data_IF_456856950854
#
_entry.id   IF_456856950854
#
_cell.length_a   1.000
_cell.length_b   1.000
_cell.length_c   1.000
_cell.angle_alpha   90.00
_cell.angle_beta   90.00
_cell.angle_gamma   90.00
#
_symmetry.space_group_name_H-M   'P 1'
#
loop_
_entity.id
_entity.type
_entity.pdbx_description
1 polymer ?
#
# COMPACT_ATOMS: atom_id res chain seq x y z
N UNK A 1 -4.57 -16.08 -13.75
CA UNK A 1 -3.66 -17.18 -12.86
C UNK A 1 -4.61 -17.70 -11.89
N UNK A 2 -4.52 -19.08 -11.20
CA UNK A 2 -5.56 -19.31 -10.25
C UNK A 2 -4.00 -19.62 -9.59
N UNK A 3 -4.43 -19.71 -7.97
CA UNK A 3 -3.49 -20.15 -6.65
C UNK A 3 -4.82 -20.57 -5.91
N UNK A 4 -4.23 -22.02 -5.68
CA UNK A 4 -5.57 -22.85 -4.69
C UNK A 4 -4.90 -22.78 -3.43
N UNK A 5 -5.30 -22.38 -2.18
CA UNK A 5 -4.61 -23.59 -0.65
C UNK A 5 -3.48 -22.75 -0.95
N UNK A 6 -2.83 -22.51 -1.16
CA UNK A 6 -1.53 -21.81 -1.29
C UNK A 6 -0.73 -21.71 -0.02
N UNK A 7 -0.03 -23.08 1.05
CA UNK A 7 1.18 -22.51 2.08
C UNK A 7 2.69 -22.53 1.89
N UNK A 8 3.34 -21.84 2.38
CA UNK A 8 4.51 -21.91 2.50
C UNK A 8 5.39 -21.76 3.75
N UNK A 9 5.80 -23.08 4.91
CA UNK A 9 6.03 -23.07 5.86
C UNK A 9 7.73 -23.28 5.47
N UNK A 10 8.72 -22.21 6.14
CA UNK A 10 10.32 -22.19 5.96
C UNK A 10 11.01 -23.62 7.02
N UNK A 11 11.85 -23.72 6.86
CA UNK A 11 12.60 -24.99 7.50
C UNK A 11 12.77 -24.06 8.59
N UNK A 12 12.29 -23.21 9.59
CA UNK A 12 12.33 -22.50 10.62
C UNK A 12 11.05 -22.93 11.59
N UNK A 13 10.44 -23.17 10.93
CA UNK A 13 8.76 -23.23 11.51
C UNK A 13 8.20 -22.33 10.90
N UNK A 14 8.47 -21.34 10.21
CA UNK A 14 7.58 -20.37 10.18
C UNK A 14 6.93 -19.99 9.25
N UNK A 15 5.47 -19.45 9.58
CA UNK A 15 4.44 -20.19 8.52
C UNK A 15 3.90 -18.98 7.58
N UNK A 16 4.99 -18.44 6.61
CA UNK A 16 4.51 -17.43 5.83
C UNK A 16 3.16 -17.28 5.28
N UNK A 17 3.12 -18.16 4.35
CA UNK A 17 1.58 -18.22 3.68
C UNK A 17 0.79 -19.66 4.26
N UNK A 18 -0.30 -18.90 4.01
CA UNK A 18 -1.35 -19.72 5.58
C UNK A 18 -2.74 -20.11 4.05
N UNK A 19 -2.88 -21.11 3.26
CA UNK A 19 -4.05 -21.09 2.63
C UNK A 19 -4.57 -20.02 1.53
N UNK A 20 -3.55 -19.64 0.89
CA UNK A 20 -4.21 -18.17 0.13
C UNK A 20 -4.28 -18.97 -0.83
N UNK A 21 -5.97 -18.26 -1.19
CA UNK A 21 -6.35 -18.54 -2.52
C UNK A 21 -6.70 -16.98 -3.08
N UNK A 22 -6.32 -16.98 -4.77
CA UNK A 22 -6.50 -15.33 -5.21
C UNK A 22 -6.66 -16.38 -7.05
N UNK A 23 -7.26 -15.25 -8.04
CA UNK A 23 -7.43 -15.62 -9.41
C UNK A 23 -7.10 -13.89 -9.85
N UNK A 24 -6.58 -14.02 -10.61
CA UNK A 24 -5.73 -13.04 -11.50
C UNK A 24 -6.44 -13.43 -12.60
N UNK A 25 -7.14 -11.89 -13.95
CA UNK A 25 -7.33 -11.55 -14.86
C UNK A 25 -6.81 -11.15 -16.00
N UNK A 26 -6.46 -11.68 -17.52
CA UNK A 26 -6.11 -11.01 -18.16
C UNK A 26 -7.01 -9.23 -18.26
N UNK A 27 -6.14 -8.46 -19.22
CA UNK A 27 -6.83 -7.12 -18.46
C UNK A 27 -6.88 -6.61 -17.68
N UNK A 28 -6.32 -6.91 -16.68
CA UNK A 28 -6.63 -6.67 -15.03
C UNK A 28 -4.95 -6.32 -14.20
N UNK A 29 -5.21 -4.86 -14.34
CA UNK A 29 -4.43 -4.60 -13.14
C UNK A 29 -4.66 -5.26 -11.04
N UNK A 30 -4.12 -6.33 -10.92
CA UNK A 30 -4.02 -6.59 -9.49
C UNK A 30 -3.33 -5.81 -8.71
N UNK A 31 -3.25 -5.85 -7.47
CA UNK A 31 -2.53 -5.29 -6.30
C UNK A 31 -3.06 -6.12 -5.12
N UNK A 32 -1.61 -7.00 -4.40
CA UNK A 32 -1.63 -7.12 -3.19
C UNK A 32 -1.17 -6.31 -2.16
N UNK A 33 -2.15 -5.91 -1.57
CA UNK A 33 -2.19 -4.97 -0.65
C UNK A 33 -1.75 -5.68 0.88
N UNK A 34 -0.84 -5.16 1.66
CA UNK A 34 -0.58 -5.40 3.05
C UNK A 34 0.69 -5.18 3.67
N UNK A 35 0.48 -5.35 5.04
CA UNK A 35 1.71 -4.74 5.81
C UNK A 35 2.83 -5.69 5.46
N UNK A 36 4.28 -4.82 6.15
CA UNK A 36 5.35 -5.43 6.02
C UNK A 36 6.03 -6.70 6.90
N UNK A 37 5.71 -8.18 6.62
CA UNK A 37 5.63 -9.46 6.72
C UNK A 37 4.64 -10.04 6.57
N UNK A 38 3.38 -9.78 6.08
CA UNK A 38 2.53 -9.92 6.02
C UNK A 38 2.36 -11.23 5.01
N UNK A 39 3.22 -11.37 4.24
CA UNK A 39 3.69 -12.41 3.16
C UNK A 39 3.55 -12.25 1.45
N UNK A 40 3.03 -11.26 1.38
CA UNK A 40 3.44 -10.49 -0.15
C UNK A 40 4.81 -11.01 -0.85
N UNK A 41 5.86 -10.63 -0.77
CA UNK A 41 6.87 -10.92 -1.66
C UNK A 41 7.17 -12.42 -1.55
N UNK A 42 6.85 -13.62 -0.17
CA UNK A 42 6.86 -15.10 -0.25
C UNK A 42 5.98 -15.58 -1.34
N UNK A 43 4.44 -15.02 -1.54
CA UNK A 43 3.77 -15.22 -1.89
C UNK A 43 4.05 -14.63 -3.90
N UNK A 44 4.82 -14.06 -3.97
CA UNK A 44 5.49 -13.62 -5.51
C UNK A 44 6.56 -14.91 -5.95
N UNK A 45 7.44 -14.87 -5.02
CA UNK A 45 8.60 -16.10 -4.93
C UNK A 45 7.87 -17.43 -4.92
N UNK A 46 6.53 -17.60 -4.78
CA UNK A 46 5.91 -18.87 -5.42
C UNK A 46 5.58 -18.66 -6.64
N UNK A 47 4.95 -17.45 -6.82
CA UNK A 47 4.10 -17.58 -7.94
C UNK A 47 5.01 -17.56 -9.59
N UNK A 48 6.00 -16.90 -9.08
CA UNK A 48 7.68 -16.87 -10.02
C UNK A 48 8.11 -18.15 -9.93
N UNK A 49 7.87 -18.99 -9.24
CA UNK A 49 8.50 -20.40 -9.32
C UNK A 49 9.84 -19.93 -8.37
N UNK A 50 10.61 -19.41 -7.88
CA UNK A 50 11.76 -18.89 -7.14
C UNK A 50 11.69 -20.03 -6.06
N UNK A 51 10.34 -19.67 -5.16
CA UNK A 51 10.31 -20.60 -4.10
C UNK A 51 9.01 -22.08 -4.55
N UNK A 52 8.92 -22.45 -3.75
CA UNK A 52 8.04 -23.95 -3.94
C UNK A 52 7.13 -24.13 -3.04
N UNK A 53 5.86 -24.08 -2.99
CA UNK A 53 4.52 -24.34 -2.25
C UNK A 53 4.98 -25.72 -1.32
N UNK A 54 4.79 -24.76 -0.14
CA UNK A 54 4.63 -26.50 0.94
C UNK A 54 3.47 -27.29 0.83
N UNK A 55 2.06 -26.64 0.65
CA UNK A 55 1.11 -27.25 0.28
C UNK A 55 0.36 -26.31 -1.08
N UNK A 56 -0.54 -26.38 -1.45
CA UNK A 56 -1.60 -25.80 -2.51
C UNK A 56 -1.14 -25.96 -4.16
N UNK A 57 -1.77 -25.17 -4.67
CA UNK A 57 -1.30 -25.52 -6.31
C UNK A 57 -1.45 -24.20 -6.98
N UNK A 58 -0.47 -23.82 -7.69
CA UNK A 58 -0.24 -22.17 -8.57
C UNK A 58 -0.71 -23.08 -10.19
N UNK A 59 -1.50 -22.11 -10.75
CA UNK A 59 -1.62 -22.63 -12.37
C UNK A 59 -1.24 -20.95 -12.56
N UNK A 60 -0.82 -21.55 -13.94
CA UNK A 60 -0.51 -20.15 -14.84
C UNK A 60 -0.76 -20.96 -16.05
N UNK A 61 -1.90 -20.15 -17.24
CA UNK A 61 -2.12 -20.45 -18.79
C UNK A 61 -2.25 -21.94 -18.87
N UNK A 62 -3.15 -22.51 -17.71
CA UNK A 62 -3.30 -23.98 -18.04
C UNK A 62 -2.34 -24.92 -17.13
N UNK A 63 -1.04 -24.27 -16.48
CA UNK A 63 -0.03 -25.03 -16.64
C UNK A 63 0.71 -24.68 -15.06
N UNK A 64 0.80 -25.95 -14.13
CA UNK A 64 1.40 -26.15 -13.24
C UNK A 64 2.79 -26.28 -12.90
N UNK A 65 3.51 -26.63 -13.73
CA UNK A 65 5.17 -26.93 -14.06
C UNK A 65 5.72 -25.53 -14.16
N UNK A 66 6.24 -25.48 -13.02
CA UNK A 66 6.92 -24.78 -12.74
C UNK A 66 7.83 -23.82 -14.07
N UNK A 67 8.71 -24.68 -14.44
CA UNK A 67 9.41 -24.32 -15.90
C UNK A 67 8.64 -23.87 -16.69
N UNK A 68 6.93 -24.37 -16.78
CA UNK A 68 6.47 -23.14 -17.99
C UNK A 68 5.72 -22.10 -17.22
N UNK A 69 5.57 -22.23 -16.17
CA UNK A 69 5.23 -20.87 -15.09
C UNK A 69 6.14 -19.59 -15.70
N UNK A 70 7.82 -19.99 -15.57
CA UNK A 70 8.70 -19.17 -16.09
C UNK A 70 9.01 -18.40 -16.86
N UNK A 71 8.52 -18.97 -17.87
CA UNK A 71 8.50 -18.72 -19.60
C UNK A 71 7.54 -17.76 -19.85
N UNK A 72 6.34 -17.40 -18.66
CA UNK A 72 5.09 -16.88 -19.08
C UNK A 72 5.29 -15.37 -18.29
N UNK A 73 6.24 -15.41 -17.17
CA UNK A 73 6.06 -14.38 -16.01
C UNK A 73 7.50 -13.66 -16.70
N UNK A 74 7.15 -12.18 -17.07
CA UNK A 74 8.17 -10.95 -16.12
C UNK A 74 7.99 -10.54 -14.70
N UNK A 75 8.80 -10.98 -14.79
CA UNK A 75 9.46 -10.66 -12.96
C UNK A 75 10.32 -9.19 -12.09
N UNK A 76 9.83 -8.40 -11.63
CA UNK A 76 10.81 -7.19 -11.05
C UNK A 76 10.68 -7.27 -9.68
N UNK A 77 11.68 -7.83 -8.93
CA UNK A 77 12.01 -8.06 -7.73
C UNK A 77 12.05 -6.75 -6.70
N UNK A 78 11.84 -6.56 -5.46
CA UNK A 78 12.01 -5.88 -4.90
C UNK A 78 13.09 -5.01 -4.91
N UNK A 79 14.14 -5.84 -4.92
CA UNK A 79 15.49 -5.19 -5.25
C UNK A 79 15.81 -5.13 -6.64
N UNK A 80 16.97 -4.11 -6.92
CA UNK A 80 17.64 -3.88 -8.30
C UNK A 80 18.30 -4.55 -8.61
N UNK A 81 17.83 -5.68 -9.46
CA UNK A 81 18.39 -7.10 -10.30
C UNK A 81 19.52 -6.70 -11.49
N UNK A 82 20.14 -5.70 -10.95
CA UNK A 82 21.08 -5.28 -12.24
C UNK A 82 22.47 -5.47 -12.41
N UNK A 83 23.22 -5.51 -13.48
CA UNK A 83 24.71 -5.51 -14.06
C UNK A 83 25.39 -4.22 -14.07
N UNK A 84 26.32 -3.98 -13.06
CA UNK A 84 26.52 -2.23 -13.05
C UNK A 84 27.67 -2.22 -14.45
N UNK A 85 27.83 -3.12 -14.96
CA UNK A 85 29.01 -2.94 -15.79
C UNK A 85 28.21 -3.00 -17.25
N UNK A 86 26.77 -3.46 -17.40
CA UNK A 86 26.27 -3.24 -18.51
C UNK A 86 25.56 -1.69 -19.35
N UNK A 87 25.67 -1.31 -20.16
CA UNK A 87 24.51 -0.84 -20.83
C UNK A 87 23.20 -1.12 -20.22
N UNK A 88 21.98 0.03 -20.53
CA UNK A 88 20.74 -0.16 -20.28
C UNK A 88 20.45 -1.01 -21.63
N UNK A 89 20.81 -0.88 -23.08
CA UNK A 89 20.30 -1.99 -24.11
C UNK A 89 21.02 -3.17 -23.76
N UNK A 90 21.96 -3.24 -23.44
CA UNK A 90 22.81 -4.73 -22.93
C UNK A 90 21.73 -5.67 -22.32
N UNK A 91 20.99 -4.90 -21.28
CA UNK A 91 20.41 -5.63 -20.12
C UNK A 91 19.34 -5.72 -20.87
N UNK A 92 18.72 -5.14 -21.66
CA UNK A 92 17.19 -5.22 -22.51
C UNK A 92 17.39 -6.54 -23.20
N UNK A 93 18.94 -6.39 -24.29
CA UNK A 93 18.89 -7.36 -25.10
C UNK A 93 19.62 -9.10 -24.17
N UNK A 94 19.73 -8.68 -23.22
CA UNK A 94 20.67 -9.86 -22.34
C UNK A 94 19.13 -10.93 -21.90
N UNK A 95 18.13 -9.87 -21.37
CA UNK A 95 16.98 -10.51 -20.96
C UNK A 95 16.01 -11.26 -21.95
N UNK A 96 16.07 -10.51 -22.78
CA UNK A 96 15.34 -10.56 -24.28
C UNK A 96 15.02 -11.97 -24.39
N UNK A 97 16.64 -11.89 -24.93
CA UNK A 97 17.44 -13.30 -25.50
C UNK A 97 17.31 -14.36 -24.57
N UNK A 98 17.37 -14.43 -23.46
CA UNK A 98 17.54 -15.69 -22.45
C UNK A 98 16.07 -16.25 -22.44
N UNK A 99 14.83 -14.96 -22.80
CA UNK A 99 13.56 -15.55 -22.46
C UNK A 99 12.65 -15.87 -24.02
N UNK A 100 13.84 -15.86 -25.16
CA UNK A 100 13.88 -16.23 -26.65
C UNK A 100 12.86 -15.05 -27.33
N UNK A 101 12.81 -14.07 -26.56
CA UNK A 101 11.54 -13.06 -27.60
C UNK A 101 12.41 -12.47 -28.47
N UNK A 102 11.66 -12.25 -30.06
CA UNK A 102 12.05 -11.78 -30.64
C UNK A 102 12.10 -10.27 -31.07
N UNK A 103 11.08 -9.63 -30.07
CA UNK A 103 10.70 -8.35 -30.57
C UNK A 103 11.14 -7.65 -28.88
N UNK A 104 11.56 -8.50 -28.03
CA UNK A 104 12.63 -7.45 -27.13
C UNK A 104 13.53 -6.33 -27.43
N UNK A 105 13.54 -6.26 -28.69
CA UNK A 105 14.20 -4.56 -28.90
C UNK A 105 13.50 -3.67 -28.71
N UNK A 106 12.17 -3.70 -29.70
CA UNK A 106 10.90 -3.14 -29.93
C UNK A 106 10.36 -3.03 -28.63
N UNK A 107 9.91 -4.01 -27.81
CA UNK A 107 9.37 -3.82 -26.83
C UNK A 107 9.92 -2.52 -25.43
N UNK A 108 11.22 -3.66 -25.72
CA UNK A 108 12.23 -2.84 -24.55
C UNK A 108 12.80 -1.57 -24.88
N UNK A 109 12.65 -0.99 -25.79
CA UNK A 109 12.65 0.58 -26.47
C UNK A 109 11.09 1.21 -26.01
N UNK A 110 10.26 0.55 -26.49
CA UNK A 110 8.83 1.11 -25.62
C UNK A 110 8.59 1.23 -24.57
N UNK A 111 8.80 0.34 -23.36
CA UNK A 111 8.65 0.63 -22.73
C UNK A 111 9.43 1.81 -22.12
N UNK A 112 11.12 1.66 -22.52
CA UNK A 112 12.21 2.67 -21.73
C UNK A 112 11.42 4.26 -22.10
N UNK A 113 11.10 4.48 -23.23
CA UNK A 113 10.46 5.39 -23.69
C UNK A 113 9.25 5.75 -22.97
N UNK A 114 8.42 4.90 -22.34
CA UNK A 114 7.11 5.72 -21.56
C UNK A 114 7.86 5.74 -20.36
N UNK A 115 9.02 5.25 -20.05
CA UNK A 115 9.28 5.34 -18.55
C UNK A 115 10.43 6.30 -18.51
N UNK A 116 10.17 7.14 -19.47
CA UNK A 116 11.52 8.74 -19.47
C UNK A 116 12.39 8.45 -20.06
N UNK A 117 13.13 7.12 -20.23
CA UNK A 117 14.50 6.82 -20.35
C UNK A 117 14.82 6.62 -21.60
N UNK A 118 13.90 7.82 -22.37
CA UNK A 118 14.53 7.28 -24.18
C UNK A 118 16.48 7.65 -24.33
N UNK A 119 17.01 7.54 -25.57
CA UNK A 119 17.77 8.22 -25.74
C UNK A 119 19.35 7.75 -24.29
N UNK A 120 18.87 7.25 -23.45
CA UNK A 120 20.12 7.07 -22.83
C UNK A 120 20.47 5.42 -22.27
N UNK A 121 20.42 4.65 -23.79
CA UNK A 121 20.74 3.27 -24.02
C UNK A 121 22.28 2.64 -23.72
N UNK A 122 22.84 3.74 -24.24
CA UNK A 122 24.35 3.36 -23.64
C UNK A 122 24.71 3.31 -22.16
N UNK A 123 24.14 4.19 -21.96
CA UNK A 123 24.32 4.69 -20.29
C UNK A 123 24.72 3.49 -19.31
N UNK A 124 25.80 3.30 -18.72
CA UNK A 124 25.86 2.03 -17.84
C UNK A 124 25.52 1.94 -16.59
N UNK A 125 24.79 0.77 -16.48
CA UNK A 125 23.77 0.80 -14.83
C UNK A 125 24.28 1.03 -13.70
N UNK A 126 25.60 1.00 -13.61
CA UNK A 126 26.42 2.09 -12.18
C UNK A 126 25.94 3.26 -12.18
N UNK A 127 25.90 4.44 -13.45
CA UNK A 127 25.80 5.50 -13.40
C UNK A 127 24.23 6.22 -12.94
N UNK A 128 23.46 5.19 -13.04
CA UNK A 128 21.96 5.57 -12.84
C UNK A 128 21.37 5.70 -11.31
N UNK A 129 20.84 7.08 -11.38
CA UNK A 129 20.12 7.03 -9.99
C UNK A 129 19.40 5.57 -9.71
N UNK A 130 18.92 5.53 -8.33
CA UNK A 130 17.89 4.71 -7.78
C UNK A 130 16.71 4.53 -8.25
N UNK A 131 15.98 5.72 -8.50
CA UNK A 131 14.83 5.44 -9.28
C UNK A 131 15.03 4.93 -10.88
N UNK A 132 16.19 5.41 -11.50
CA UNK A 132 16.37 5.20 -12.60
C UNK A 132 16.99 3.48 -13.06
N UNK A 133 17.52 2.88 -12.10
CA UNK A 133 17.65 1.85 -11.31
C UNK A 133 16.42 0.54 -11.65
N UNK A 134 15.54 1.61 -10.78
CA UNK A 134 13.81 0.84 -10.64
C UNK A 134 13.09 0.89 -12.18
N UNK A 135 13.23 1.67 -12.96
CA UNK A 135 12.67 1.52 -14.11
C UNK A 135 13.32 0.66 -15.04
N UNK A 136 14.83 0.72 -14.79
CA UNK A 136 15.05 -0.48 -15.66
C UNK A 136 14.69 -1.55 -15.24
N UNK A 137 14.94 -1.48 -13.94
CA UNK A 137 14.34 -3.21 -13.57
C UNK A 137 12.96 -3.73 -14.18
N UNK A 138 12.18 -2.50 -14.15
CA UNK A 138 10.90 -2.46 -14.86
C UNK A 138 10.68 -2.81 -16.54
N UNK A 139 11.19 -2.76 -17.18
CA UNK A 139 11.77 -2.27 -18.06
C UNK A 139 11.99 -4.00 -18.59
N UNK A 140 13.15 -4.31 -18.11
CA UNK A 140 13.80 -5.70 -18.26
C UNK A 140 12.47 -6.60 -17.76
N UNK A 141 11.88 -6.60 -16.62
CA UNK A 141 10.85 -7.65 -16.52
C UNK A 141 9.67 -7.47 -17.92
N UNK A 142 9.27 -6.04 -18.62
CA UNK A 142 8.47 -6.32 -19.68
C UNK A 142 9.53 -6.23 -21.17
N UNK A 143 10.85 -6.73 -21.14
CA UNK A 143 10.78 -6.56 -22.23
C UNK A 143 10.64 -7.74 -23.22
N UNK A 144 10.57 -9.03 -22.47
CA UNK A 144 10.46 -10.00 -23.57
C UNK A 144 8.52 -10.35 -24.14
N UNK A 145 8.00 -9.14 -23.78
CA UNK A 145 6.76 -9.24 -23.97
C UNK A 145 5.99 -10.76 -23.33
N UNK A 146 6.19 -10.66 -21.78
CA UNK A 146 5.47 -11.90 -20.80
C UNK A 146 3.64 -11.34 -20.80
N UNK A 147 3.15 -12.77 -21.06
CA UNK A 147 1.80 -12.42 -21.06
C UNK A 147 1.42 -12.12 -19.23
N UNK A 148 2.29 -12.18 -18.25
CA UNK A 148 2.05 -12.01 -17.12
C UNK A 148 3.26 -10.91 -16.68
N UNK A 149 2.89 -9.84 -15.87
CA UNK A 149 4.46 -8.97 -15.21
C UNK A 149 3.63 -9.22 -13.71
N UNK A 150 5.12 -9.47 -12.93
CA UNK A 150 4.98 -9.22 -11.56
C UNK A 150 5.82 -8.60 -11.10
N UNK A 151 4.83 -7.51 -10.48
CA UNK A 151 5.85 -6.32 -9.97
C UNK A 151 5.62 -6.27 -8.29
N UNK A 152 6.86 -6.19 -7.47
CA UNK A 152 7.13 -6.41 -5.91
C UNK A 152 7.62 -5.28 -5.93
N UNK A 153 6.68 -4.38 -5.27
CA UNK A 153 6.80 -3.09 -4.52
C UNK A 153 7.37 -2.19 -5.96
N UNK A 154 6.80 -1.87 -6.83
CA UNK A 154 7.37 -1.06 -8.05
C UNK A 154 7.64 0.35 -7.91
N UNK A 155 7.37 0.59 -7.03
CA UNK A 155 7.47 2.76 -6.76
C UNK A 155 8.48 2.60 -5.75
N UNK A 156 8.74 2.02 -4.85
CA UNK A 156 9.73 2.32 -4.04
C UNK A 156 11.14 2.70 -4.61
N UNK A 157 11.36 3.96 -4.24
CA UNK A 157 12.15 4.95 -4.85
C UNK A 157 12.08 5.95 -5.74
N UNK A 158 10.83 5.67 -6.39
CA UNK A 158 10.56 6.54 -7.38
C UNK A 158 10.14 8.06 -6.94
N UNK A 159 10.38 8.82 -7.43
CA UNK A 159 9.93 10.60 -7.55
C UNK A 159 8.21 10.58 -8.31
N UNK A 160 7.43 11.48 -7.87
CA UNK A 160 6.04 11.68 -8.67
C UNK A 160 6.36 11.54 -10.06
N UNK A 161 7.19 12.62 -10.56
CA UNK A 161 6.95 12.24 -12.16
C UNK A 161 7.05 11.13 -12.14
N UNK A 162 8.22 10.32 -11.62
CA UNK A 162 8.35 8.61 -12.22
C UNK A 162 7.65 7.52 -11.62
N UNK A 163 6.51 8.13 -10.76
CA UNK A 163 4.98 7.58 -10.70
C UNK A 163 4.38 7.49 -11.45
N UNK A 164 3.84 9.03 -12.09
CA UNK A 164 2.96 9.28 -12.97
C UNK A 164 3.28 8.76 -14.64
N UNK A 165 4.78 8.56 -14.58
CA UNK A 165 5.20 7.62 -15.83
C UNK A 165 4.72 6.25 -16.08
N UNK A 166 4.73 5.20 -14.96
CA UNK A 166 4.57 4.32 -14.63
C UNK A 166 3.42 3.77 -14.22
N UNK A 167 2.52 4.86 -13.88
CA UNK A 167 0.95 4.77 -13.91
C UNK A 167 0.50 4.15 -15.21
N UNK A 168 0.97 5.58 -16.41
CA UNK A 168 0.47 5.22 -17.89
C UNK A 168 1.04 4.16 -18.54
N UNK A 169 2.21 3.39 -18.08
CA UNK A 169 2.87 2.49 -18.30
C UNK A 169 1.95 1.02 -18.01
N UNK A 170 1.46 1.34 -16.83
CA UNK A 170 0.97 0.15 -16.09
C UNK A 170 -1.13 0.33 -17.40
N UNK A 171 -1.41 1.32 -17.42
CA UNK A 171 -2.55 1.60 -17.95
C UNK A 171 -2.86 1.00 -19.45
N UNK A 172 -1.91 1.42 -20.11
CA UNK A 172 -1.71 1.30 -21.45
C UNK A 172 -1.39 -0.67 -21.44
N UNK A 173 -0.45 -1.11 -20.50
CA UNK A 173 0.09 -2.87 -20.66
C UNK A 173 -0.80 -3.50 -20.36
N UNK A 174 -1.60 -2.90 -19.42
CA UNK A 174 -3.03 -4.10 -18.35
C UNK A 174 -4.13 -4.37 -19.85
N UNK A 175 -3.95 -4.06 -20.96
CA UNK A 175 -4.75 -3.85 -22.05
C UNK A 175 -4.30 -5.83 -22.68
N UNK A 176 -3.42 -5.99 -22.73
CA UNK A 176 -2.86 -7.10 -23.92
C UNK A 176 -2.56 -8.47 -22.09
N UNK A 177 -2.19 -7.86 -21.31
CA UNK A 177 -1.46 -8.65 -20.02
C UNK A 177 -2.23 -8.77 -19.19
N UNK A 178 -1.42 -9.48 -18.00
CA UNK A 178 -2.01 -9.53 -16.54
C UNK A 178 -0.90 -8.91 -15.59
N UNK A 179 -1.13 -7.97 -14.71
CA UNK A 179 -0.23 -7.92 -14.49
C UNK A 179 -0.81 -7.79 -12.61
N UNK A 180 0.47 -7.87 -12.17
CA UNK A 180 -0.15 -8.24 -10.39
C UNK A 180 1.33 -7.33 -9.77
N UNK A 181 0.86 -6.42 -9.04
CA UNK A 181 1.70 -5.71 -7.84
C UNK A 181 1.73 -5.35 -6.74
N UNK A 182 2.80 -6.01 -5.40
CA UNK A 182 2.45 -5.71 -4.44
C UNK A 182 2.81 -4.43 -3.93
N UNK A 183 2.27 -3.87 -2.36
CA UNK A 183 2.61 -2.54 -2.33
C UNK A 183 1.99 -2.58 -0.45
N UNK A 184 2.89 -1.56 0.15
CA UNK A 184 1.60 -1.59 1.57
C UNK A 184 1.25 -0.57 1.11
N UNK A 185 1.45 0.81 0.30
CA UNK A 185 0.60 1.66 0.24
C UNK A 185 -0.47 1.59 -0.14
N UNK A 186 -1.75 2.81 0.51
CA UNK A 186 -2.88 2.12 -0.18
C UNK A 186 -3.52 3.08 -1.26
N UNK A 187 -2.68 4.45 -0.97
CA UNK A 187 -3.32 5.33 -2.49
C UNK A 187 -2.53 4.58 -3.39
N UNK A 188 -1.90 4.04 -3.59
CA UNK A 188 -1.26 3.18 -4.65
C UNK A 188 -1.88 1.97 -5.11
N UNK A 189 -1.98 1.16 -4.28
CA UNK A 189 -3.52 0.07 -4.54
C UNK A 189 -4.47 0.65 -5.36
N UNK A 190 -4.86 1.59 -4.24
CA UNK A 190 -6.46 2.46 -5.15
C UNK A 190 -5.96 2.89 -6.55
N UNK A 191 -5.21 3.64 -6.75
CA UNK A 191 -4.69 4.40 -7.65
C UNK A 191 -4.38 3.40 -9.62
N UNK A 192 -3.56 2.11 -8.96
CA UNK A 192 -3.12 1.28 -9.69
C UNK A 192 -4.16 -0.14 -10.16
N UNK A 193 -4.66 -0.07 -9.32
CA UNK A 193 -5.26 -1.41 -9.22
C UNK A 193 -7.09 -1.32 -9.76
N UNK A 194 -7.26 -2.22 -10.50
CA UNK A 194 -8.40 -2.72 -10.97
C UNK A 194 -9.20 -3.54 -9.65
N UNK A 195 -8.19 -4.55 -8.90
CA UNK A 195 -8.86 -5.73 -8.18
C UNK A 195 -7.79 -5.45 -6.58
N UNK A 196 -8.00 -5.69 -5.61
CA UNK A 196 -7.08 -5.52 -4.45
C UNK A 196 -7.32 -6.47 -3.86
N UNK A 197 -6.80 -7.33 -3.26
CA UNK A 197 -6.27 -7.88 -2.38
C UNK A 197 -6.11 -7.87 -1.08
N UNK A 198 -6.07 -8.22 0.22
CA UNK A 198 -5.59 -7.29 1.46
C UNK A 198 -5.44 -8.52 2.18
N UNK A 199 -3.73 -8.62 2.43
CA UNK A 199 -3.00 -9.74 3.08
C UNK A 199 -2.50 -9.13 4.43
N UNK A 200 -2.87 -10.16 5.23
CA UNK A 200 -2.19 -10.14 6.62
C UNK A 200 -2.32 -11.23 7.12
N UNK A 201 -0.97 -11.03 8.18
CA UNK A 201 -0.38 -12.68 9.10
C UNK A 201 0.11 -13.89 7.53
N UNK A 202 -0.19 -13.98 7.03
CA UNK A 202 0.48 -15.14 5.80
C UNK A 202 -1.09 -15.20 5.18
N UNK A 203 -2.39 -14.43 5.29
CA UNK A 203 -3.90 -14.94 4.83
C UNK A 203 -4.68 -14.18 3.72
N UNK A 204 -5.16 -14.28 2.90
CA UNK A 204 -5.60 -13.42 2.10
C UNK A 204 -7.23 -12.87 2.89
N UNK A 205 -7.26 -11.69 3.39
CA UNK A 205 -8.47 -11.51 4.70
C UNK A 205 -9.80 -11.24 3.74
N UNK A 206 -9.42 -10.21 2.67
CA UNK A 206 -10.72 -10.15 1.99
C UNK A 206 -9.94 -9.26 0.23
N UNK A 207 -11.09 -9.37 -0.57
CA UNK A 207 -10.26 -8.82 -2.24
C UNK A 207 -11.94 -8.50 -2.78
N UNK A 208 -11.50 -7.56 -3.74
CA UNK A 208 -12.41 -6.89 -4.60
C UNK A 208 -12.11 -5.67 -5.41
N UNK A 209 -12.99 -4.69 -5.90
CA UNK A 209 -12.64 -3.37 -6.36
C UNK A 209 -13.05 -2.12 -5.13
N UNK A 210 -11.89 -1.32 -5.09
CA UNK A 210 -11.54 0.12 -4.27
C UNK A 210 -13.30 -0.05 -3.49
N UNK A 211 -14.44 -0.02 -4.49
CA UNK A 211 -15.66 0.64 -4.09
C UNK A 211 -16.39 -0.65 -3.36
N UNK A 212 -15.99 -1.98 -4.03
CA UNK A 212 -16.29 -2.48 -3.32
C UNK A 212 -16.36 -3.17 -2.00
N UNK A 213 -14.71 -2.97 -1.72
CA UNK A 213 -14.16 -2.94 -0.01
C UNK A 213 -14.91 -1.81 0.81
N UNK A 214 -14.41 -1.00 -0.45
CA UNK A 214 -14.92 0.37 0.55
C UNK A 214 -16.47 0.07 1.38
N UNK A 215 -17.63 -0.82 0.34
CA UNK A 215 -18.97 -0.39 0.94
C UNK A 215 -19.06 -2.06 1.75
N UNK A 216 -18.54 -2.95 1.49
CA UNK A 216 -18.33 -4.16 2.58
C UNK A 216 -17.84 -3.94 3.71
N UNK A 217 -16.88 -3.15 4.00
CA UNK A 217 -16.33 -2.81 5.43
C UNK A 217 -16.52 -1.46 5.96
N UNK A 218 -18.04 -1.20 5.74
CA UNK A 218 -18.55 -0.06 6.33
C UNK A 218 -17.86 1.21 6.74
N UNK A 219 -17.13 1.52 5.35
CA UNK A 219 -15.64 2.65 5.52
C UNK A 219 -17.36 3.86 5.53
N UNK A 220 -18.44 4.27 5.42
CA UNK A 220 -18.95 4.99 5.28
C UNK A 220 -18.87 6.30 4.17
N UNK A 221 -19.49 7.58 4.25
CA UNK A 221 -19.32 8.44 3.32
C UNK A 221 -18.41 9.69 4.37
N UNK A 222 -17.71 10.16 3.96
CA UNK A 222 -16.73 11.55 5.07
C UNK A 222 -16.90 12.70 4.51
N UNK A 223 -18.36 13.11 5.52
CA UNK A 223 -18.77 14.88 4.97
C UNK A 223 -18.13 15.57 5.55
N UNK A 224 -16.91 16.38 4.85
CA UNK A 224 -15.96 17.37 4.68
C UNK A 224 -16.66 18.78 4.71
N UNK A 225 -16.44 19.56 5.74
CA UNK A 225 -16.91 20.63 6.35
C UNK A 225 -16.17 21.79 6.46
N UNK A 226 -15.87 23.09 5.32
CA UNK A 226 -14.95 24.48 5.53
C UNK A 226 -15.95 25.46 6.60
N UNK A 227 -15.15 26.03 7.66
CA UNK A 227 -15.72 27.17 8.38
C UNK A 227 -15.24 28.38 7.97
N UNK A 228 -15.77 29.58 8.37
CA UNK A 228 -15.23 31.06 7.72
C UNK A 228 -14.20 31.02 9.29
N UNK A 229 -13.46 31.75 9.05
CA UNK A 229 -11.97 31.97 9.24
C UNK A 229 -12.26 32.65 11.15
N UNK A 230 -13.57 33.47 11.05
CA UNK A 230 -14.14 34.46 12.01
C UNK A 230 -14.83 33.45 13.02
N UNK A 231 -15.78 31.88 12.60
CA UNK A 231 -16.40 31.18 13.41
C UNK A 231 -15.07 29.90 14.19
N UNK A 232 -15.75 29.89 15.18
CA UNK A 232 -15.08 28.75 16.09
C UNK A 232 -15.32 27.51 15.62
N UNK A 233 -14.28 26.43 15.02
CA UNK A 233 -14.34 25.39 14.41
C UNK A 233 -15.12 24.35 15.52
N UNK A 234 -14.83 24.23 16.72
CA UNK A 234 -15.19 23.23 17.39
C UNK A 234 -16.67 23.46 17.80
N UNK A 235 -17.40 24.77 17.99
CA UNK A 235 -18.40 25.14 18.11
C UNK A 235 -19.72 24.79 17.02
N UNK A 236 -19.18 25.08 15.52
CA UNK A 236 -19.48 24.55 14.26
C UNK A 236 -19.73 23.23 14.39
N UNK A 237 -18.79 22.95 14.61
CA UNK A 237 -19.14 21.25 14.34
C UNK A 237 -19.86 20.80 14.93
N UNK A 238 -20.04 20.74 16.52
CA UNK A 238 -21.24 20.59 17.22
C UNK A 238 -22.45 20.70 16.74
N UNK A 239 -22.85 22.17 16.13
CA UNK A 239 -23.89 22.82 15.87
C UNK A 239 -24.43 21.81 14.52
N UNK A 240 -23.28 21.25 13.55
CA UNK A 240 -23.31 20.79 12.36
C UNK A 240 -23.90 18.93 12.65
N UNK A 241 -23.16 18.66 13.60
CA UNK A 241 -23.25 17.35 14.09
C UNK A 241 -24.55 17.29 14.62
N UNK A 242 -25.30 18.10 15.43
CA UNK A 242 -26.58 17.92 15.46
C UNK A 242 -27.71 18.23 14.08
N UNK A 243 -27.25 19.11 13.54
CA UNK A 243 -28.17 19.11 12.17
C UNK A 243 -27.75 17.80 11.54
N UNK A 244 -27.18 17.44 10.98
CA UNK A 244 -27.08 16.06 10.91
C UNK A 244 -27.49 15.02 11.47
N UNK A 245 -27.37 14.62 12.25
CA UNK A 245 -27.97 13.52 13.32
C UNK A 245 -29.56 13.27 13.32
N UNK A 246 -29.85 14.85 12.82
CA UNK A 246 -31.65 14.38 12.84
C UNK A 246 -31.90 13.45 11.64
N UNK A 247 -30.71 13.21 10.31
CA UNK A 247 -30.99 12.37 9.13
C UNK A 247 -30.09 10.93 8.84
N UNK A 248 -28.87 11.22 10.08
CA UNK A 248 -28.23 10.32 10.25
C UNK A 248 -27.83 9.91 12.08
N UNK A 249 -28.97 9.10 12.48
CA UNK A 249 -28.44 8.86 14.03
C UNK A 249 -26.98 8.45 14.30
N UNK A 250 -26.03 7.74 13.50
CA UNK A 250 -24.93 7.11 13.77
C UNK A 250 -23.75 7.73 13.24
N UNK A 251 -24.38 9.08 13.33
CA UNK A 251 -23.06 10.59 12.90
C UNK A 251 -21.62 10.28 13.90
N UNK A 252 -20.65 10.29 13.46
CA UNK A 252 -20.09 10.49 14.81
C UNK A 252 -18.19 11.47 13.86
N UNK A 253 -18.17 12.35 14.54
CA UNK A 253 -16.74 13.33 14.51
C UNK A 253 -15.75 12.40 14.06
N UNK A 254 -15.46 12.42 12.77
CA UNK A 254 -13.94 12.19 12.41
C UNK A 254 -13.00 12.79 12.74
N UNK A 255 -12.75 13.62 12.25
CA UNK A 255 -11.50 14.68 12.06
C UNK A 255 -11.68 16.23 12.54
N UNK A 256 -11.17 17.15 13.24
CA UNK A 256 -10.95 18.77 13.01
C UNK A 256 -9.81 18.92 13.08
N UNK A 257 -9.61 19.67 12.02
CA UNK A 257 -8.15 20.41 11.62
C UNK A 257 -8.25 21.79 11.15
N UNK A 258 -8.09 22.44 12.06
CA UNK A 258 -7.51 24.06 11.42
C UNK A 258 -9.56 24.88 11.35
N UNK A 259 -9.72 25.05 10.16
CA UNK A 259 -10.94 25.56 10.06
C UNK A 259 -11.53 24.69 9.04
N UNK A 260 -11.25 23.37 9.30
CA UNK A 260 -12.36 22.00 8.55
C UNK A 260 -12.37 21.29 9.83
N UNK A 261 -13.33 20.69 9.27
CA UNK A 261 -13.87 19.45 9.67
C UNK A 261 -14.57 18.09 8.98
N UNK A 262 -14.60 16.90 9.78
CA UNK A 262 -15.21 15.62 9.03
C UNK A 262 -15.91 14.62 9.54
N UNK A 263 -16.87 14.55 9.52
CA UNK A 263 -18.32 13.84 9.84
C UNK A 263 -18.22 12.44 9.25
N UNK A 264 -18.09 11.30 9.88
CA UNK A 264 -18.40 10.07 9.35
C UNK A 264 -19.98 9.67 9.29
N UNK A 265 -20.28 9.42 8.03
CA UNK A 265 -21.53 9.05 7.71
C UNK A 265 -21.88 7.57 7.36
N UNK A 266 -22.60 6.40 8.00
CA UNK A 266 -22.89 5.32 8.25
C UNK A 266 -23.47 4.97 6.55
N UNK A 267 -23.57 4.38 5.69
CA UNK A 267 -24.14 3.78 4.64
C UNK A 267 -25.58 3.44 4.05
N UNK A 268 -26.22 3.15 5.60
CA UNK A 268 -27.81 2.80 5.67
C UNK A 268 -28.64 3.52 5.49
N UNK A 269 -28.46 4.86 5.67
CA UNK A 269 -29.03 6.08 5.81
C UNK A 269 -28.94 7.07 4.42
N UNK A 270 -28.11 6.42 2.84
CA UNK A 270 -28.16 7.14 1.98
C UNK A 270 -29.54 7.87 1.19
N UNK A 271 -30.47 7.24 1.62
CA UNK A 271 -32.01 7.68 0.97
C UNK A 271 -31.80 9.14 1.64
N UNK A 272 -31.50 9.23 2.82
CA UNK A 272 -31.80 10.85 3.41
C UNK A 272 -31.13 11.65 2.91
N UNK A 273 -29.53 11.11 2.39
CA UNK A 273 -28.79 12.16 2.19
C UNK A 273 -29.16 13.73 1.37
N UNK A 274 -30.25 13.19 -0.05
CA UNK A 274 -30.55 14.73 -0.44
C UNK A 274 -31.36 15.44 0.37
N UNK A 275 -31.95 15.20 1.44
CA UNK A 275 -32.84 16.02 2.62
C UNK A 275 -31.97 16.65 3.49
N UNK A 276 -31.36 15.77 3.68
CA UNK A 276 -29.71 16.68 4.61
C UNK A 276 -29.05 17.77 3.90
N UNK A 277 -28.64 17.26 3.09
CA UNK A 277 -27.98 18.35 1.99
C UNK A 277 -28.36 19.70 1.97
N UNK A 278 -30.46 19.99 1.46
CA UNK A 278 -31.08 20.77 1.52
C UNK A 278 -30.67 21.32 2.68
N UNK A 279 -30.66 20.66 3.83
CA UNK A 279 -30.94 21.86 5.04
C UNK A 279 -29.61 22.14 5.26
N UNK A 280 -28.38 21.43 5.01
CA UNK A 280 -27.19 22.34 5.43
C UNK A 280 -26.79 23.27 4.56
N UNK A 281 -27.35 23.25 3.10
CA UNK A 281 -27.18 24.59 2.02
C UNK A 281 -28.38 25.75 3.01
N UNK A 282 -29.01 25.34 3.36
CA UNK A 282 -30.10 26.77 3.63
C UNK A 282 -29.70 27.13 5.41
N UNK A 283 -29.06 25.77 6.59
CA UNK A 283 -28.66 26.49 7.27
C UNK A 283 -27.10 26.57 7.51
N UNK A 284 -26.46 25.76 7.39
CA UNK A 284 -25.02 25.47 7.18
C UNK A 284 -23.88 27.33 7.24
N UNK A 285 -24.82 28.18 6.45
CA UNK A 285 -24.57 29.86 6.29
C UNK A 285 -24.90 30.18 7.50
N UNK A 286 -25.73 29.65 8.39
CA UNK A 286 -25.52 30.32 9.88
C UNK A 286 -24.78 29.66 10.63
N UNK A 287 -24.42 28.69 10.45
CA UNK A 287 -23.49 28.09 11.22
C UNK A 287 -22.09 28.44 10.79
N UNK A 288 -21.65 29.28 10.14
CA UNK A 288 -20.33 30.01 9.53
C UNK A 288 -19.57 28.69 8.96
N UNK A 289 -20.44 28.04 8.05
CA UNK A 289 -19.90 27.43 6.89
C UNK A 289 -19.69 27.82 5.35
N UNK A 290 -18.44 27.55 5.02
CA UNK A 290 -17.74 28.54 3.78
C UNK A 290 -18.09 27.50 2.85
N UNK A 291 -18.34 26.41 2.93
CA UNK A 291 -18.59 24.60 1.79
C UNK A 291 -18.46 23.71 2.47
N UNK A 292 -18.76 22.66 2.08
CA UNK A 292 -19.89 21.35 2.13
C UNK A 292 -18.47 20.15 1.03
N UNK A 293 -18.13 19.01 1.42
CA UNK A 293 -17.84 18.09 0.45
C UNK A 293 -18.30 16.69 0.86
N UNK A 294 -18.28 15.66 0.33
CA UNK A 294 -18.88 14.41 0.37
C UNK A 294 -18.01 13.54 -0.83
N UNK A 295 -17.29 13.00 0.42
CA UNK A 295 -16.35 11.60 -0.32
C UNK A 295 -16.64 10.15 0.16
N UNK A 296 -16.15 9.13 -0.40
CA UNK A 296 -15.99 7.96 0.07
C UNK A 296 -15.00 8.15 0.84
N UNK A 297 -15.05 7.43 1.74
CA UNK A 297 -13.94 7.25 3.13
C UNK A 297 -12.93 6.58 1.94
N UNK A 298 -11.65 6.35 2.80
CA UNK A 298 -10.57 6.33 1.70
C UNK A 298 -10.01 4.42 2.25
N UNK A 299 -9.65 3.50 0.91
CA UNK A 299 -9.00 2.76 1.24
C UNK A 299 -8.13 2.03 2.43
N UNK A 300 -7.40 3.46 2.84
CA UNK A 300 -6.35 3.18 4.88
C UNK A 300 -7.59 2.60 5.86
N UNK A 301 -8.68 3.37 5.46
CA UNK A 301 -9.75 2.69 6.77
C UNK A 301 -9.94 1.56 6.34
N UNK A 302 -10.12 0.60 5.33
CA UNK A 302 -11.11 -0.63 5.33
C UNK A 302 -9.39 -1.50 5.35
N UNK A 303 -8.03 -0.74 5.42
CA UNK A 303 -7.05 -1.77 5.85
C UNK A 303 -6.87 -1.43 7.10
N UNK A 304 -6.86 -0.69 8.11
CA UNK A 304 -6.91 -0.02 9.19
C UNK A 304 -7.80 -0.92 9.88
N UNK A 305 -9.33 -1.43 9.60
CA UNK A 305 -10.11 -2.03 10.17
C UNK A 305 -9.78 -3.78 9.86
N UNK A 306 -9.21 -3.71 8.76
CA UNK A 306 -8.63 -5.41 8.61
C UNK A 306 -7.75 -5.62 9.67
N UNK A 307 -6.83 -5.11 9.58
CA UNK A 307 -5.93 -4.80 10.59
C UNK A 307 -6.45 -5.03 12.02
N UNK A 308 -7.34 -4.01 12.75
CA UNK A 308 -7.47 -4.54 14.06
C UNK A 308 -8.24 -5.88 13.86
N UNK A 309 -9.14 -6.27 13.08
CA UNK A 309 -9.60 -7.77 12.48
C UNK A 309 -8.22 -8.45 13.17
N UNK A 310 -7.29 -8.26 12.51
CA UNK A 310 -6.79 -9.58 12.69
C UNK A 310 -5.60 -9.30 13.48
N UNK A 311 -5.74 -7.96 14.62
CA UNK A 311 -4.49 -7.88 15.08
C UNK A 311 -3.72 -7.40 14.56
N UNK A 312 -2.92 -7.21 13.31
CA UNK A 312 -1.89 -6.74 13.36
C UNK A 312 -1.38 -5.37 13.62
N UNK A 313 -2.51 -4.52 13.82
CA UNK A 313 -2.38 -3.32 14.17
C UNK A 313 -2.92 -3.24 15.95
N UNK A 314 -1.40 -2.99 16.60
CA UNK A 314 -1.55 -2.68 18.14
C UNK A 314 -1.17 -1.47 18.11
N UNK A 315 -2.08 -0.60 18.86
CA UNK A 315 -2.39 1.29 18.95
C UNK A 315 -1.13 1.61 19.34
N UNK A 316 -0.63 0.34 19.90
CA UNK A 316 0.94 0.53 20.75
C UNK A 316 2.14 0.82 20.06
N UNK A 317 2.20 0.32 18.86
CA UNK A 317 3.16 0.65 17.66
C UNK A 317 3.68 1.46 16.96
N UNK A 318 2.05 2.02 16.72
CA UNK A 318 2.21 3.23 15.94
C UNK A 318 2.02 4.62 17.14
N UNK A 319 1.81 4.23 18.21
CA UNK A 319 2.06 5.72 19.26
C UNK A 319 3.31 5.44 19.22
N UNK A 320 3.98 3.99 19.61
CA UNK A 320 5.66 4.21 19.73
C UNK A 320 6.21 4.92 18.99
N UNK A 321 6.05 4.73 17.41
CA UNK A 321 6.46 4.89 16.16
C UNK A 321 6.47 6.98 16.07
N UNK A 322 5.40 7.13 16.15
CA UNK A 322 5.00 8.37 16.34
C UNK A 322 5.51 9.29 17.26
N UNK A 323 5.87 8.87 18.74
CA UNK A 323 6.46 9.42 19.88
C UNK A 323 7.78 9.25 19.45
N UNK A 324 8.55 8.73 18.52
CA UNK A 324 9.72 7.84 18.41
C UNK A 324 10.16 9.20 17.36
N UNK A 325 9.43 9.43 16.67
CA UNK A 325 9.86 10.28 15.40
C UNK A 325 9.56 11.82 15.87
N UNK A 326 8.47 12.29 17.21
CA UNK A 326 8.88 13.44 17.66
C UNK A 326 9.80 14.06 18.77
N UNK A 327 10.57 12.30 19.23
CA UNK A 327 11.67 12.57 19.75
C UNK A 327 12.56 12.84 18.93
N UNK A 328 12.94 12.30 18.16
CA UNK A 328 13.46 13.16 17.08
C UNK A 328 13.89 13.96 16.45
N UNK A 329 12.38 14.72 16.51
CA UNK A 329 12.34 16.15 15.54
C UNK A 329 12.79 17.16 16.67
N UNK A 330 12.53 16.43 17.81
CA UNK A 330 12.61 17.53 19.32
C UNK A 330 14.18 17.74 19.76
N UNK A 331 14.78 16.54 19.55
CA UNK A 331 16.57 16.52 19.87
C UNK A 331 17.13 17.17 18.94
N UNK A 332 16.11 17.44 17.55
CA UNK A 332 17.21 18.72 16.68
C UNK A 332 16.88 19.75 16.82
N UNK A 333 16.11 20.25 17.46
CA UNK A 333 15.59 21.45 17.67
C UNK A 333 16.02 22.22 19.34
N UNK A 334 16.67 21.58 20.25
CA UNK A 334 17.03 22.26 21.05
C UNK A 334 18.73 22.66 21.24
N UNK A 335 18.94 24.23 21.77
CA UNK A 335 19.77 24.77 21.51
C UNK A 335 20.53 25.14 23.39
N UNK A 336 21.58 24.99 23.69
CA UNK A 336 22.43 25.36 24.75
C UNK A 336 21.80 24.64 25.90
N UNK A 337 22.55 25.34 27.03
CA UNK A 337 22.91 24.13 27.94
C UNK A 337 21.86 23.44 28.73
N UNK A 338 20.57 23.51 28.77
CA UNK A 338 19.62 23.03 29.10
C UNK A 338 19.22 21.77 28.25
N UNK A 339 20.27 21.55 27.20
CA UNK A 339 20.33 20.32 26.43
C UNK A 339 21.09 18.83 26.96
N UNK A 340 21.55 19.01 27.99
CA UNK A 340 22.29 18.01 29.01
C UNK A 340 21.83 17.41 29.49
N UNK A 341 21.20 18.07 30.59
CA UNK A 341 19.53 18.17 31.46
C UNK A 341 18.45 17.09 30.97
N UNK A 342 18.17 18.00 29.94
CA UNK A 342 17.30 17.07 29.33
C UNK A 342 17.69 15.47 28.50
N UNK A 343 18.93 15.63 28.41
CA UNK A 343 19.29 14.72 27.48
C UNK A 343 19.56 13.33 28.26
N UNK A 344 20.24 13.61 30.24
CA UNK A 344 19.89 13.07 31.08
C UNK A 344 18.72 12.08 31.67
N UNK A 345 17.68 13.51 31.20
CA UNK A 345 16.47 12.67 32.10
C UNK A 345 15.86 11.89 30.89
N UNK A 346 16.11 12.44 29.39
CA UNK A 346 15.56 11.20 28.27
C UNK A 346 16.17 9.78 28.34
N UNK A 347 17.78 10.01 29.14
CA UNK A 347 18.41 8.65 29.17
C UNK A 347 17.58 7.87 30.42
N UNK A 348 17.70 8.54 31.60
CA UNK A 348 17.01 8.06 32.05
C UNK A 348 15.00 7.44 31.86
N UNK A 349 14.77 8.33 31.25
CA UNK A 349 12.92 8.07 30.94
C UNK A 349 13.20 6.61 30.34
N UNK A 350 13.90 6.66 29.08
CA UNK A 350 14.52 5.39 28.40
C UNK A 350 14.49 4.46 29.19
N UNK A 351 15.11 4.79 30.02
CA UNK A 351 16.34 2.99 31.02
C UNK A 351 15.26 2.82 31.93
N UNK A 352 14.16 3.92 32.40
CA UNK A 352 12.61 3.20 32.90
C UNK A 352 11.32 2.75 31.95
N UNK A 353 11.67 3.32 31.36
CA UNK A 353 10.87 2.56 29.90
C UNK A 353 11.06 1.03 29.51
N UNK A 354 12.48 0.90 29.65
CA UNK A 354 12.87 -0.11 29.16
C UNK A 354 12.79 -1.37 30.17
N UNK A 355 12.72 -1.05 31.31
CA UNK A 355 12.81 -1.60 32.86
C UNK A 355 11.40 -1.92 32.99
N UNK A 356 10.58 -0.90 32.61
CA UNK A 356 9.01 -1.11 32.71
C UNK A 356 8.74 -2.09 31.33
N UNK A 357 9.17 -2.27 30.00
CA UNK A 357 8.86 -3.54 29.27
C UNK A 357 9.66 -4.26 29.44
N UNK A 358 10.39 -4.38 29.92
CA UNK A 358 11.53 -5.98 30.11
C UNK A 358 10.99 -6.46 31.20
N UNK A 359 10.36 -5.81 32.41
CA UNK A 359 9.37 -6.38 33.51
C UNK A 359 8.39 -6.96 33.16
N UNK A 360 7.65 -6.37 31.87
CA UNK A 360 6.06 -7.25 31.27
C UNK A 360 6.67 -8.36 30.59
N UNK A 361 7.73 -8.25 29.88
CA UNK A 361 8.45 -9.55 29.29
C UNK A 361 8.43 -10.15 30.02
N UNK A 362 9.28 -10.01 31.63
CA UNK A 362 9.82 -11.02 32.45
C UNK A 362 8.80 -11.81 33.62
N UNK A 363 7.70 -11.24 33.19
CA UNK A 363 6.24 -11.30 33.86
C UNK A 363 5.89 -12.42 32.88
N UNK A 364 5.71 -12.56 31.41
CA UNK A 364 5.43 -13.13 30.76
C UNK A 364 6.35 -14.28 30.60
N UNK A 365 7.38 -14.48 30.96
CA UNK A 365 8.73 -15.27 30.83
C UNK A 365 8.15 -16.40 32.22
N UNK A 366 8.39 -15.69 33.30
CA UNK A 366 7.52 -16.20 34.41
C UNK A 366 6.32 -17.22 34.49
N UNK A 367 5.19 -16.60 34.11
CA UNK A 367 3.90 -17.26 33.64
C UNK A 367 3.89 -18.38 32.56
N UNK A 368 5.41 -18.52 31.60
CA UNK A 368 5.42 -19.91 30.96
C UNK A 368 5.99 -21.18 31.73
N UNK A 369 6.62 -20.84 33.44
CA UNK A 369 7.53 -21.63 34.00
C UNK A 369 6.75 -22.16 35.13
N UNK A 370 5.42 -21.54 35.24
CA UNK A 370 4.09 -22.74 35.75
C UNK A 370 2.96 -23.07 34.85
#
# INVERSE_FOLDING_TARGET
IEIEGVHKVYSTGFHAVRGVYMRMHKGQVTALLGHNGAGKSTTFSMISGMTMPTKGRIEIMGSDSKADRQKHIGFCPQYNAIFPKLTIDEHIEFFGRIKGSKSWKQTGNRVLAMLGMANIGNVRAASLSGGMKRKLCIAISMSADPPIVLLDEPTAGLDPGARRDFERLLLEWKKDHTILLTTHYTDEAELLADRIFIMAKGKVFCSGTTQFLRKKFDSGYVLSFAVNNETDTEKASGEMINLVKEFVPEVSPYKIRGKQFELKLCTDDTKKFPEMFRKIESDGPNLGMQSYGLSLNQLEQVFLRVGEMTGTVDRSAEVANAMKELIEENDKRARGPMKILKQFANSLLKRLMFDLVSSVTRINKLMILF
#
